data_IF_231830531768
#
_entry.id   IF_231830531768
#
_cell.length_a   1.000
_cell.length_b   1.000
_cell.length_c   1.000
_cell.angle_alpha   90.00
_cell.angle_beta   90.00
_cell.angle_gamma   90.00
#
_symmetry.space_group_name_H-M   'P 1'
#
loop_
_entity.id
_entity.type
_entity.pdbx_description
1 polymer ?
#
# COMPACT_ATOMS: atom_id res chain seq x y z
N UNK A 1 14.45 -17.19 -31.30
CA UNK A 1 13.04 -17.29 -30.76
C UNK A 1 12.42 -15.99 -30.28
N UNK A 2 11.35 -15.93 -31.28
CA UNK A 2 10.71 -13.87 -30.93
C UNK A 2 10.59 -13.48 -30.02
N UNK A 3 11.15 -12.62 -29.10
CA UNK A 3 10.86 -11.97 -28.00
C UNK A 3 9.33 -11.96 -27.89
N UNK A 4 9.03 -12.37 -26.51
CA UNK A 4 7.81 -12.65 -26.45
C UNK A 4 6.97 -11.01 -26.62
N UNK A 5 6.19 -11.07 -27.29
CA UNK A 5 4.87 -9.95 -27.61
C UNK A 5 5.00 -9.19 -25.95
N UNK A 6 6.07 -8.40 -25.52
CA UNK A 6 4.92 -7.76 -23.99
C UNK A 6 3.99 -7.24 -23.90
N UNK A 7 3.10 -7.71 -23.22
CA UNK A 7 1.56 -7.29 -23.25
C UNK A 7 1.61 -6.05 -21.89
N UNK A 8 1.82 -4.83 -22.36
CA UNK A 8 1.85 -3.74 -21.73
C UNK A 8 0.56 -3.74 -20.84
N UNK A 9 0.86 -2.99 -19.44
CA UNK A 9 -0.72 -3.16 -18.46
C UNK A 9 -0.70 -1.41 -19.04
N UNK A 10 -2.10 -1.50 -19.63
CA UNK A 10 -2.72 0.07 -20.14
C UNK A 10 -3.46 0.81 -19.29
N UNK A 11 -3.92 0.17 -17.99
CA UNK A 11 -4.03 1.00 -16.46
C UNK A 11 -2.83 1.63 -16.27
N UNK A 12 -1.41 0.86 -16.05
CA UNK A 12 0.06 2.11 -15.88
C UNK A 12 0.09 2.31 -17.18
N UNK A 13 0.37 2.03 -17.93
CA UNK A 13 1.01 3.00 -19.06
C UNK A 13 0.18 4.22 -19.83
N UNK A 14 -0.88 4.21 -19.61
CA UNK A 14 -1.68 5.02 -19.69
C UNK A 14 -2.47 5.90 -18.69
N UNK A 15 -3.45 5.59 -17.79
CA UNK A 15 -4.84 6.24 -17.38
C UNK A 15 -4.18 6.38 -15.56
N UNK A 16 -3.63 5.66 -15.31
CA UNK A 16 -2.58 5.62 -13.78
C UNK A 16 -2.15 6.86 -13.40
N UNK A 17 -2.23 7.83 -12.13
CA UNK A 17 -1.15 8.92 -12.07
C UNK A 17 0.26 7.93 -11.95
N UNK A 18 1.44 8.84 -12.02
CA UNK A 18 2.86 8.27 -11.51
C UNK A 18 2.45 7.88 -9.64
N UNK A 19 1.92 8.23 -9.13
CA UNK A 19 2.21 7.82 -7.60
C UNK A 19 1.72 7.12 -7.27
N UNK A 20 0.65 6.22 -8.23
CA UNK A 20 -0.03 4.48 -7.90
C UNK A 20 0.65 3.67 -8.84
N UNK A 21 1.39 4.72 -10.31
CA UNK A 21 2.43 3.97 -10.89
C UNK A 21 3.45 3.78 -9.62
N UNK A 22 4.16 4.17 -9.50
CA UNK A 22 5.52 4.44 -8.70
C UNK A 22 4.97 2.97 -7.58
N UNK A 23 4.07 3.29 -6.71
CA UNK A 23 3.31 2.30 -5.70
C UNK A 23 3.34 1.30 -5.75
N UNK A 24 2.95 0.61 -7.00
CA UNK A 24 2.78 -0.81 -7.39
C UNK A 24 3.91 -0.98 -8.76
N UNK A 25 5.17 -0.27 -8.96
CA UNK A 25 5.87 -0.93 -9.63
C UNK A 25 6.98 -1.77 -8.67
N UNK A 26 7.17 -2.85 -9.64
CA UNK A 26 8.69 -3.66 -8.50
C UNK A 26 9.59 -3.22 -7.98
N UNK A 27 10.01 -2.25 -8.19
CA UNK A 27 11.03 -1.49 -7.56
C UNK A 27 10.22 -1.00 -6.32
N UNK A 28 9.05 -0.20 -6.66
CA UNK A 28 7.84 0.64 -5.35
C UNK A 28 7.63 -0.82 -4.13
N UNK A 29 7.18 -1.60 -4.60
CA UNK A 29 7.18 -2.74 -3.83
C UNK A 29 8.35 -3.41 -3.03
N UNK A 30 9.48 -3.57 -3.74
CA UNK A 30 10.77 -3.99 -3.13
C UNK A 30 11.41 -2.60 -2.23
N UNK A 31 11.32 -1.54 -2.25
CA UNK A 31 11.39 0.03 -0.99
C UNK A 31 10.17 -0.14 -0.09
N UNK A 32 9.45 -0.74 -0.43
CA UNK A 32 8.06 -0.94 0.89
C UNK A 32 8.81 -2.36 1.88
N UNK A 33 8.70 -3.14 1.10
CA UNK A 33 9.62 -4.35 1.63
C UNK A 33 10.62 -3.73 2.40
N UNK A 34 11.72 -3.32 2.01
CA UNK A 34 12.98 -2.49 2.51
C UNK A 34 12.36 -1.48 4.08
N UNK A 35 11.47 -0.93 3.69
CA UNK A 35 10.77 -0.60 4.86
C UNK A 35 10.16 -0.99 5.84
N UNK A 36 9.15 -2.18 5.51
CA UNK A 36 8.77 -2.65 6.66
C UNK A 36 9.73 -3.56 7.22
N UNK A 37 10.63 -4.20 6.79
CA UNK A 37 12.17 -4.62 7.22
C UNK A 37 12.54 -3.62 8.28
N UNK A 38 13.00 -2.93 8.19
CA UNK A 38 13.21 -1.75 8.68
C UNK A 38 12.22 -1.39 9.73
N UNK A 39 11.31 -1.31 9.75
CA UNK A 39 10.16 -1.17 10.89
C UNK A 39 10.37 -2.25 12.07
N UNK A 40 10.06 -3.34 11.70
CA UNK A 40 10.07 -4.55 12.37
C UNK A 40 11.40 -4.32 13.28
N UNK A 41 12.93 -4.77 12.00
CA UNK A 41 13.89 -4.27 13.35
C UNK A 41 14.17 -3.38 14.47
N UNK A 42 13.50 -2.14 14.12
CA UNK A 42 13.33 -0.50 14.81
C UNK A 42 12.84 -1.25 16.13
N UNK A 43 11.29 -1.78 15.91
CA UNK A 43 10.73 -2.56 17.32
C UNK A 43 11.33 -3.56 17.80
N UNK A 44 11.39 -4.46 17.12
CA UNK A 44 12.40 -5.71 17.95
C UNK A 44 13.59 -5.15 18.44
N UNK A 45 14.27 -3.92 18.09
CA UNK A 45 15.61 -3.46 19.21
C UNK A 45 15.01 -3.10 20.41
N UNK A 46 14.31 -2.00 20.25
CA UNK A 46 13.48 -1.87 21.28
C UNK A 46 13.11 -2.29 22.62
N UNK A 47 12.29 -3.51 22.13
CA UNK A 47 11.69 -4.55 22.70
C UNK A 47 12.99 -5.64 23.22
N UNK A 48 14.74 -5.22 22.71
CA UNK A 48 15.37 -6.12 23.74
C UNK A 48 16.01 -6.99 22.75
N UNK A 49 15.51 -7.35 21.89
CA UNK A 49 16.43 -8.25 20.67
C UNK A 49 17.72 -7.76 20.73
N UNK A 50 19.00 -8.17 20.76
CA UNK A 50 20.11 -7.96 19.73
C UNK A 50 20.34 -8.13 18.32
N UNK A 51 19.99 -6.60 18.08
CA UNK A 51 20.15 -5.66 17.22
C UNK A 51 21.47 -4.64 17.22
N UNK A 52 22.47 -4.63 16.37
CA UNK A 52 23.51 -3.21 16.25
C UNK A 52 22.52 -2.36 15.61
N UNK A 53 22.93 -1.12 16.06
CA UNK A 53 22.29 -0.26 15.92
C UNK A 53 22.78 0.52 14.38
N UNK A 54 24.01 0.31 14.64
CA UNK A 54 24.88 0.11 13.16
C UNK A 54 23.78 -0.56 11.61
N UNK A 55 23.36 -1.43 12.13
CA UNK A 55 22.97 -2.37 10.97
C UNK A 55 21.25 -1.82 10.65
N UNK A 56 20.96 -0.77 11.87
CA UNK A 56 19.73 -0.53 11.23
C UNK A 56 19.76 0.66 10.15
N UNK A 57 21.22 1.39 10.77
CA UNK A 57 21.65 2.33 9.68
C UNK A 57 22.14 1.97 8.77
N UNK A 58 22.88 0.84 8.41
CA UNK A 58 23.37 0.78 7.24
C UNK A 58 22.08 0.37 6.07
N UNK A 59 20.88 -0.04 6.56
CA UNK A 59 19.92 -0.98 6.15
C UNK A 59 18.79 0.39 5.58
N UNK A 60 18.84 1.70 6.15
CA UNK A 60 18.25 2.72 5.83
C UNK A 60 19.24 3.74 5.25
N UNK A 61 20.65 3.28 4.40
CA UNK A 61 21.20 4.15 3.69
C UNK A 61 21.36 3.61 2.75
N UNK A 62 20.83 2.26 2.41
CA UNK A 62 20.58 1.36 0.65
C UNK A 62 19.15 1.24 0.56
N UNK A 63 18.56 2.07 1.49
CA UNK A 63 16.68 1.60 1.15
C UNK A 63 16.59 1.75 -0.08
N UNK A 64 16.86 2.89 -0.47
CA UNK A 64 16.37 3.26 -1.91
C UNK A 64 17.75 2.58 -3.28
N UNK A 65 18.78 1.88 -2.89
CA UNK A 65 19.19 0.96 -4.17
C UNK A 65 18.66 -0.24 -4.31
N UNK A 66 17.75 0.16 -4.96
CA UNK A 66 17.14 -1.15 -5.70
C UNK A 66 17.19 -1.52 -6.94
N UNK A 67 18.50 -2.88 -7.12
CA UNK A 67 18.53 -3.34 -8.42
C UNK A 67 17.97 -4.76 -8.83
N UNK A 68 16.70 -4.35 -9.59
CA UNK A 68 16.18 -5.58 -10.42
C UNK A 68 16.79 -6.84 -10.85
N UNK A 69 18.02 -6.51 -11.27
CA UNK A 69 18.32 -7.38 -12.11
C UNK A 69 18.62 -8.42 -11.58
N UNK A 70 19.84 -7.90 -10.37
CA UNK A 70 20.53 -8.64 -8.97
C UNK A 70 19.87 -9.46 -8.46
N UNK A 71 18.11 -8.98 -7.77
CA UNK A 71 17.32 -10.11 -7.60
C UNK A 71 17.04 -10.90 -8.45
N UNK A 72 16.57 -10.51 -9.78
CA UNK A 72 15.98 -11.73 -10.55
C UNK A 72 17.08 -12.72 -10.18
N UNK A 73 18.59 -12.58 -10.63
CA UNK A 73 19.70 -13.20 -10.92
C UNK A 73 19.60 -14.65 -9.67
N UNK A 74 19.50 -13.40 -8.43
CA UNK A 74 18.96 -14.31 -6.86
C UNK A 74 18.25 -15.28 -6.67
N UNK A 75 16.79 -15.00 -7.60
CA UNK A 75 15.49 -15.70 -7.89
C UNK A 75 15.62 -16.98 -8.54
N UNK A 76 16.73 -17.03 -9.62
CA UNK A 76 17.19 -18.21 -10.29
C UNK A 76 17.52 -19.09 -9.92
N UNK A 77 18.24 -18.62 -8.80
CA UNK A 77 19.28 -19.17 -8.19
C UNK A 77 18.47 -19.98 -6.84
N UNK A 78 17.89 -19.29 -6.34
CA UNK A 78 17.02 -19.74 -4.80
C UNK A 78 15.85 -20.25 -5.21
N UNK A 79 14.99 -19.77 -6.25
CA UNK A 79 13.74 -20.27 -6.76
C UNK A 79 12.67 -19.89 -5.83
N UNK A 80 13.21 -18.54 -4.83
CA UNK A 80 12.49 -18.09 -4.02
C UNK A 80 12.42 -16.65 -4.02
N UNK A 81 11.73 -15.44 -4.39
CA UNK A 81 11.16 -14.19 -4.52
C UNK A 81 11.69 -13.32 -3.27
N UNK A 82 11.32 -13.44 -2.10
CA UNK A 82 11.35 -13.02 -0.64
C UNK A 82 12.72 -13.47 -0.32
N UNK A 83 13.24 -14.23 -0.62
CA UNK A 83 14.62 -15.00 -0.01
C UNK A 83 15.29 -14.29 -1.05
N UNK A 84 15.23 -14.08 -2.41
CA UNK A 84 16.16 -13.43 -3.00
C UNK A 84 16.57 -11.65 -2.58
N UNK A 85 15.43 -10.80 -2.41
CA UNK A 85 15.15 -9.81 -1.98
C UNK A 85 15.71 -9.62 -0.70
N UNK A 86 16.05 -10.86 0.27
CA UNK A 86 16.56 -10.50 1.60
C UNK A 86 17.83 -10.60 1.58
N UNK A 87 18.61 -11.68 0.46
CA UNK A 87 19.95 -11.68 0.28
C UNK A 87 20.75 -10.59 -0.46
N UNK A 88 20.28 -9.92 -1.52
CA UNK A 88 20.56 -8.77 -1.87
C UNK A 88 20.52 -7.54 -0.84
N UNK A 89 19.23 -7.42 -0.12
CA UNK A 89 19.13 -6.51 1.02
C UNK A 89 20.59 -6.68 2.00
N UNK A 90 20.70 -7.59 2.57
CA UNK A 90 21.50 -8.17 3.57
C UNK A 90 22.76 -7.89 2.69
N UNK A 91 23.36 -8.16 1.56
CA UNK A 91 24.88 -7.84 0.75
C UNK A 91 24.70 -6.06 0.77
N UNK A 92 23.93 -5.56 0.38
CA UNK A 92 23.92 -4.03 0.72
C UNK A 92 24.35 -3.21 1.80
N UNK A 93 23.64 -3.95 2.81
CA UNK A 93 24.23 -3.19 4.04
C UNK A 93 24.74 -3.99 4.35
N UNK A 94 25.68 -5.10 4.57
CA UNK A 94 26.67 -5.89 4.81
C UNK A 94 26.44 -6.56 6.46
N UNK A 95 25.28 -6.42 6.34
CA UNK A 95 24.36 -7.03 8.02
C UNK A 95 23.56 -8.08 7.65
N UNK A 96 23.09 -9.53 8.40
CA UNK A 96 21.85 -10.49 8.05
C UNK A 96 21.15 -10.22 9.32
N UNK A 97 20.47 -8.91 9.12
CA UNK A 97 19.51 -9.24 10.76
C UNK A 97 17.96 -8.88 10.26
N UNK A 98 17.66 -8.23 8.76
CA UNK A 98 16.14 -8.23 8.30
C UNK A 98 16.03 -9.88 8.52
N UNK A 99 14.49 -9.95 8.76
CA UNK A 99 13.19 -10.96 8.77
C UNK A 99 13.62 -11.62 9.98
N UNK A 100 14.32 -11.12 10.60
CA UNK A 100 14.14 -12.20 12.33
C UNK A 100 13.07 -12.21 12.67
N UNK A 101 12.45 -13.68 12.66
CA UNK A 101 11.15 -14.50 13.21
C UNK A 101 9.81 -13.97 12.57
N UNK A 102 10.17 -13.70 11.02
CA UNK A 102 8.64 -13.49 10.19
C UNK A 102 9.08 -14.72 9.27
N UNK A 103 7.87 -14.39 8.25
CA UNK A 103 7.58 -15.70 7.26
C UNK A 103 7.16 -14.44 6.10
N UNK A 104 7.54 -15.38 4.91
CA UNK A 104 7.20 -14.55 3.30
C UNK A 104 5.98 -14.32 3.58
N UNK A 105 4.98 -14.51 4.31
CA UNK A 105 3.44 -13.43 4.52
C UNK A 105 3.58 -12.54 5.18
N UNK A 106 4.17 -12.96 6.58
CA UNK A 106 4.06 -11.64 7.61
C UNK A 106 4.98 -10.61 6.47
N UNK A 107 6.01 -10.45 5.43
CA UNK A 107 6.09 -9.64 4.20
C UNK A 107 5.25 -9.15 3.44
N UNK A 108 4.78 -10.25 2.80
CA UNK A 108 4.04 -9.41 1.27
C UNK A 108 2.66 -9.40 1.62
N UNK A 109 1.95 -9.82 2.61
CA UNK A 109 0.97 -9.35 2.78
C UNK A 109 0.49 -8.01 3.25
N UNK A 110 1.39 -7.86 4.15
CA UNK A 110 1.32 -6.61 4.95
C UNK A 110 2.29 -5.42 4.01
N UNK A 111 2.80 -5.84 3.57
CA UNK A 111 3.38 -4.67 2.09
C UNK A 111 1.88 -4.70 1.37
N UNK A 112 1.43 -5.54 0.73
CA UNK A 112 0.65 -5.22 -0.31
C UNK A 112 -0.83 -4.49 0.74
N UNK A 113 -1.20 -5.10 1.53
CA UNK A 113 -2.42 -4.14 2.41
C UNK A 113 -1.85 -2.67 2.46
N UNK A 114 -0.25 -2.77 2.61
CA UNK A 114 -0.06 -1.32 2.60
C UNK A 114 0.27 -0.65 1.22
N UNK A 115 0.09 -1.27 0.26
CA UNK A 115 -0.26 -0.59 -1.19
C UNK A 115 -2.00 -0.14 -1.25
N UNK A 116 -2.01 -1.27 -0.86
CA UNK A 116 -3.95 -0.91 -0.80
C UNK A 116 -4.66 0.08 -0.03
N UNK A 117 -4.02 0.56 1.38
CA UNK A 117 -4.29 1.62 1.83
C UNK A 117 -3.63 2.85 1.49
N UNK A 118 -2.55 2.98 1.09
CA UNK A 118 -2.01 4.29 0.41
C UNK A 118 -2.87 4.35 -0.37
N UNK A 119 -3.21 3.32 -1.65
CA UNK A 119 -4.23 3.46 -2.89
C UNK A 119 -4.88 4.19 -2.58
N UNK A 120 -5.76 3.71 -1.14
CA UNK A 120 -7.36 4.43 -1.00
C UNK A 120 -6.80 5.73 -0.83
N UNK A 121 -6.03 5.90 0.01
CA UNK A 121 -5.44 7.42 0.58
C UNK A 121 -5.41 8.24 -0.33
N UNK A 122 -4.71 7.96 -1.20
CA UNK A 122 -4.52 8.67 -3.09
C UNK A 122 -6.02 8.75 -3.58
N UNK A 123 -6.82 7.73 -3.25
CA UNK A 123 -8.28 8.00 -4.03
C UNK A 123 -9.22 8.96 -3.28
N UNK A 124 -8.89 8.96 -1.68
CA UNK A 124 -9.33 10.06 -0.98
C UNK A 124 -9.18 10.92 -1.18
N UNK A 125 -7.97 11.75 -1.12
CA UNK A 125 -7.65 13.16 -2.08
C UNK A 125 -8.54 13.51 -3.26
N UNK A 126 -8.35 12.64 -4.40
CA UNK A 126 -9.11 13.12 -5.91
C UNK A 126 -10.32 12.80 -5.44
N UNK A 127 -11.14 12.22 -4.48
CA UNK A 127 -12.48 12.41 -4.11
C UNK A 127 -12.97 13.56 -3.70
N UNK A 128 -12.08 13.67 -2.53
CA UNK A 128 -12.09 15.35 -2.21
C UNK A 128 -11.77 16.61 -3.64
N UNK A 129 -11.37 16.57 -3.88
CA UNK A 129 -11.43 17.36 -5.07
C UNK A 129 -12.31 17.56 -6.00
N UNK A 130 -12.83 16.01 -6.57
CA UNK A 130 -14.43 15.99 -6.93
C UNK A 130 -15.28 16.45 -6.44
N UNK A 131 -15.36 16.14 -5.67
CA UNK A 131 -16.45 16.77 -4.74
C UNK A 131 -16.52 18.45 -4.55
N UNK A 132 -15.14 19.00 -4.13
CA UNK A 132 -15.11 20.50 -4.35
C UNK A 132 -15.43 20.74 -6.02
N UNK A 133 -15.16 20.25 -6.85
CA UNK A 133 -15.54 20.64 -8.17
C UNK A 133 -16.83 21.07 -8.62
N UNK A 134 -17.87 19.69 -8.15
CA UNK A 134 -19.31 19.01 -8.11
C UNK A 134 -19.76 20.77 -7.49
N UNK A 135 -19.31 20.61 -5.98
CA UNK A 135 -20.20 21.87 -5.62
C UNK A 135 -19.84 23.12 -6.43
N UNK A 136 -18.92 23.44 -6.52
CA UNK A 136 -18.50 24.86 -7.60
C UNK A 136 -19.70 25.59 -8.78
N UNK A 137 -19.25 23.52 -9.29
CA UNK A 137 -20.30 23.69 -10.67
C UNK A 137 -21.38 23.63 -9.88
N UNK A 138 -22.31 23.39 -9.21
CA UNK A 138 -23.21 23.16 -8.75
C UNK A 138 -23.85 24.73 -8.39
N UNK A 139 -23.24 25.69 -7.58
CA UNK A 139 -23.28 26.94 -7.09
C UNK A 139 -23.31 27.55 -8.50
N UNK A 140 -22.53 27.25 -9.02
CA UNK A 140 -22.32 28.16 -10.54
C UNK A 140 -23.66 28.24 -11.11
N UNK A 141 -23.88 26.94 -11.71
CA UNK A 141 -25.64 26.26 -12.59
C UNK A 141 -26.73 26.41 -11.44
N UNK A 142 -26.84 27.17 -10.56
CA UNK A 142 -27.92 27.06 -9.19
C UNK A 142 -29.00 27.61 -10.05
N UNK A 143 -28.81 28.56 -10.95
CA UNK A 143 -30.02 28.60 -11.56
C UNK A 143 -30.72 28.76 -12.78
N UNK A 144 -29.67 27.48 -13.59
CA UNK A 144 -29.72 27.69 -14.54
C UNK A 144 -30.96 26.70 -14.89
N UNK A 145 -32.09 27.13 -15.61
CA UNK A 145 -32.95 26.15 -15.75
C UNK A 145 -33.03 25.44 -16.99
N UNK A 146 -33.09 24.08 -16.85
CA UNK A 146 -33.29 23.23 -17.94
C UNK A 146 -34.75 22.21 -17.83
N UNK A 147 -35.32 21.35 -18.85
CA UNK A 147 -36.63 20.20 -18.15
C UNK A 147 -35.57 19.23 -17.95
N UNK A 148 -36.07 18.95 -17.21
CA UNK A 148 -36.23 17.43 -16.24
C UNK A 148 -36.75 16.02 -17.14
N UNK A 149 -36.26 15.38 -16.89
CA UNK A 149 -35.89 14.12 -17.79
C UNK A 149 -36.46 12.84 -16.78
N UNK A 150 -37.60 12.46 -16.64
CA UNK A 150 -38.17 10.66 -16.27
C UNK A 150 -38.70 9.75 -17.35
N UNK A 151 -38.17 8.54 -17.70
CA UNK A 151 -38.06 7.43 -18.82
C UNK A 151 -37.32 8.33 -19.75
N UNK A 152 -36.46 8.98 -19.56
CA UNK A 152 -35.62 9.93 -20.73
C UNK A 152 -37.17 11.29 -21.61
N UNK A 153 -38.28 11.09 -20.97
CA UNK A 153 -38.85 11.81 -21.62
C UNK A 153 -39.33 13.42 -20.83
N UNK A 154 -39.43 14.37 -21.35
CA UNK A 154 -39.75 15.93 -20.80
C UNK A 154 -40.56 15.85 -19.36
N UNK A 155 -40.05 16.03 -18.26
CA UNK A 155 -40.84 16.37 -17.50
C UNK A 155 -41.12 17.89 -16.50
N UNK A 156 -41.46 18.07 -14.98
CA UNK A 156 -41.04 19.58 -15.11
C UNK A 156 -39.87 19.79 -14.67
N UNK A 157 -39.88 21.17 -15.00
CA UNK A 157 -38.36 22.08 -15.01
C UNK A 157 -37.40 21.73 -14.04
N UNK A 158 -36.09 22.10 -13.57
CA UNK A 158 -35.43 21.75 -12.96
C UNK A 158 -34.20 22.52 -13.00
N UNK A 159 -32.95 22.26 -12.68
CA UNK A 159 -31.50 23.09 -12.92
C UNK A 159 -30.57 22.42 -13.09
N UNK A 160 -29.42 23.02 -13.65
CA UNK A 160 -27.99 21.87 -14.28
C UNK A 160 -27.05 22.08 -12.88
N UNK A 161 -27.44 22.84 -11.84
CA UNK A 161 -27.24 23.30 -10.40
C UNK A 161 -27.27 21.47 -9.42
N UNK A 162 -29.05 21.92 -9.57
CA UNK A 162 -29.64 20.68 -8.89
C UNK A 162 -28.76 19.42 -9.73
N UNK A 163 -29.15 19.03 -10.69
CA UNK A 163 -28.70 17.76 -11.15
C UNK A 163 -27.53 17.44 -10.59
N UNK A 164 -26.46 18.46 -10.77
CA UNK A 164 -24.47 18.14 -10.25
C UNK A 164 -24.86 18.07 -8.68
N UNK A 165 -25.70 18.49 -7.77
CA UNK A 165 -26.14 18.61 -6.54
C UNK A 165 -26.57 16.71 -5.73
N UNK A 166 -27.18 16.44 -6.93
CA UNK A 166 -27.67 15.32 -7.19
C UNK A 166 -26.49 13.81 -7.49
N UNK A 167 -25.46 14.56 -8.29
CA UNK A 167 -24.26 13.40 -8.20
C UNK A 167 -23.62 13.76 -7.34
N UNK A 168 -23.27 14.75 -6.50
CA UNK A 168 -22.26 15.48 -5.05
C UNK A 168 -23.28 14.39 -4.22
N UNK A 169 -24.33 14.35 -4.01
CA UNK A 169 -25.10 13.64 -2.91
C UNK A 169 -24.62 11.99 -3.21
N UNK A 170 -24.04 11.54 -4.40
CA UNK A 170 -24.20 10.39 -4.32
C UNK A 170 -22.19 9.73 -4.10
N UNK A 171 -21.61 10.66 -4.50
CA UNK A 171 -20.61 10.73 -4.18
C UNK A 171 -20.83 11.28 -2.52
N UNK A 172 -20.85 12.24 -2.11
CA UNK A 172 -20.47 12.41 -0.68
C UNK A 172 -20.54 10.99 0.32
N UNK A 173 -21.88 10.04 -0.09
CA UNK A 173 -22.04 8.93 0.69
C UNK A 173 -21.32 7.94 -0.02
N UNK A 174 -20.37 7.52 -0.86
CA UNK A 174 -19.38 6.82 -1.85
C UNK A 174 -18.18 7.44 -0.44
N UNK A 175 -17.69 8.47 -0.34
CA UNK A 175 -16.63 9.15 0.18
C UNK A 175 -17.10 8.97 1.69
N UNK A 176 -17.81 9.00 2.17
CA UNK A 176 -18.03 8.51 3.62
C UNK A 176 -17.61 6.79 4.09
N UNK A 177 -17.91 5.82 2.87
CA UNK A 177 -17.72 4.45 2.74
C UNK A 177 -16.09 4.59 3.02
N UNK A 178 -15.63 5.42 1.60
CA UNK A 178 -14.38 4.95 1.65
C UNK A 178 -13.41 5.34 2.37
N UNK A 179 -13.41 6.36 3.42
CA UNK A 179 -12.88 7.41 4.58
C UNK A 179 -12.75 6.44 5.72
N UNK A 180 -14.34 5.77 6.30
CA UNK A 180 -14.75 4.75 6.78
C UNK A 180 -13.32 3.44 7.00
N UNK A 181 -13.29 2.76 4.99
CA UNK A 181 -12.47 1.80 5.12
C UNK A 181 -11.03 1.84 5.19
N UNK A 182 -10.77 3.61 5.23
CA UNK A 182 -9.14 4.03 5.45
C UNK A 182 -9.47 3.82 6.70
N UNK A 183 -10.07 4.18 7.56
CA UNK A 183 -9.97 4.36 9.30
C UNK A 183 -9.89 3.11 9.69
N UNK A 184 -10.52 2.03 9.32
CA UNK A 184 -10.61 0.71 10.35
C UNK A 184 -9.76 -0.16 9.29
N UNK A 185 -9.28 -0.10 8.18
CA UNK A 185 -8.62 -1.02 7.43
C UNK A 185 -7.98 -2.54 8.09
N UNK A 186 -7.75 -3.20 7.79
CA UNK A 186 -7.30 -4.67 8.92
C UNK A 186 -5.97 -4.93 8.26
N UNK A 187 -4.60 -4.66 8.99
CA UNK A 187 -3.48 -5.39 8.97
C UNK A 187 -3.49 -6.45 9.46
N UNK A 188 -2.73 -7.69 8.56
CA UNK A 188 -2.43 -8.99 9.10
C UNK A 188 -1.81 -8.71 10.10
N UNK A 189 -0.54 -7.76 10.41
CA UNK A 189 0.27 -8.28 11.66
C UNK A 189 1.73 -9.11 11.30
N UNK A 190 2.08 -9.06 12.52
CA UNK A 190 3.20 -10.33 12.48
C UNK A 190 2.40 -11.66 12.85
N UNK A 191 2.01 -12.61 12.39
CA UNK A 191 1.27 -13.93 12.83
C UNK A 191 2.32 -15.25 12.19
N UNK A 192 3.59 -15.41 12.34
CA UNK A 192 4.19 -16.73 11.44
C UNK A 192 3.03 -17.23 10.36
N UNK A 193 3.93 -18.89 10.25
CA UNK A 193 3.19 -19.53 8.99
C UNK A 193 1.83 -20.01 9.18
N UNK A 194 1.80 -20.19 10.03
CA UNK A 194 0.26 -20.52 10.39
C UNK A 194 -1.00 -19.93 11.50
N UNK A 195 -0.48 -18.66 11.87
CA UNK A 195 -1.62 -17.36 12.23
C UNK A 195 -0.86 -17.71 13.38
N UNK A 196 -0.12 -18.51 14.37
CA UNK A 196 0.29 -18.69 15.84
C UNK A 196 0.91 -17.59 16.20
N UNK A 197 2.26 -16.88 15.61
CA UNK A 197 2.95 -15.92 15.66
C UNK A 197 4.31 -16.85 16.59
N UNK A 198 4.36 -18.42 16.66
CA UNK A 198 5.64 -18.84 17.28
C UNK A 198 7.47 -18.64 16.76
N UNK A 199 7.67 -18.29 15.34
CA UNK A 199 8.67 -17.63 15.42
C UNK A 199 9.29 -16.26 16.24
N UNK A 200 7.87 -15.17 16.24
CA UNK A 200 8.31 -14.13 17.00
C UNK A 200 8.41 -14.83 18.34
N UNK A 201 7.24 -15.35 18.99
CA UNK A 201 7.79 -16.28 20.37
C UNK A 201 9.12 -16.56 21.05
N UNK A 202 9.70 -17.33 20.27
CA UNK A 202 10.87 -18.01 19.93
C UNK A 202 11.90 -17.20 20.45
N UNK A 203 11.37 -16.08 19.49
CA UNK A 203 12.78 -14.90 19.12
C UNK A 203 12.75 -14.18 20.74
N UNK A 204 11.34 -13.91 21.39
CA UNK A 204 10.74 -13.00 22.38
C UNK A 204 11.14 -14.26 23.61
N UNK A 205 12.04 -15.20 23.62
CA UNK A 205 12.32 -16.56 24.74
C UNK A 205 10.54 -17.20 25.21
N UNK A 206 9.43 -17.30 24.62
CA UNK A 206 8.30 -17.60 25.09
C UNK A 206 7.36 -15.97 26.04
N UNK A 207 8.26 -14.87 26.07
CA UNK A 207 7.20 -13.83 26.39
C UNK A 207 6.27 -13.10 25.44
N UNK A 208 5.23 -13.51 25.91
CA UNK A 208 3.88 -13.36 25.24
C UNK A 208 3.50 -11.46 25.31
N UNK A 209 4.01 -11.00 26.31
CA UNK A 209 3.60 -9.74 26.21
C UNK A 209 4.46 -8.86 25.20
N UNK A 210 5.92 -9.29 25.33
CA UNK A 210 6.69 -8.78 24.35
C UNK A 210 6.00 -8.39 22.82
N UNK A 211 5.77 -10.06 22.54
CA UNK A 211 5.08 -10.50 20.75
C UNK A 211 3.70 -9.62 20.98
N UNK A 212 2.73 -9.46 21.88
CA UNK A 212 1.97 -8.58 21.80
C UNK A 212 1.94 -7.03 21.85
N UNK A 213 3.16 -6.71 22.82
CA UNK A 213 3.66 -5.16 22.51
C UNK A 213 4.34 -5.01 20.87
N UNK A 214 5.16 -5.81 19.99
CA UNK A 214 5.72 -5.96 18.93
C UNK A 214 4.54 -5.46 17.92
N UNK A 215 3.48 -6.30 18.28
CA UNK A 215 1.81 -5.60 17.01
C UNK A 215 1.49 -5.02 17.37
N UNK A 216 1.90 -3.71 18.21
CA UNK A 216 0.98 -2.53 18.38
C UNK A 216 2.04 -1.51 18.27
N UNK A 217 3.46 -1.75 17.93
CA UNK A 217 4.36 -0.53 17.25
C UNK A 217 4.35 -0.67 15.68
#
# INVERSE_FOLDING_TARGET
>A
MSDPVAVANVLASRYASDALIGLWSEAGRVRLERRFWIAVLRAQADLGIPIPGEAIQAYESVLDQVDLESIRHREERTRHDVKARIEEFCELAGFEHVHKGLTSRDLTDNVEQYQILESLRLLRLKYVRLLDALRDRAAVWRDLAIVGRTHHAAAQPTTVGKRLAMFGQEMVEAFARLDDLIARYPLRGLKGAVGTSLDQLTLFEGDTERVTELQSR
#
